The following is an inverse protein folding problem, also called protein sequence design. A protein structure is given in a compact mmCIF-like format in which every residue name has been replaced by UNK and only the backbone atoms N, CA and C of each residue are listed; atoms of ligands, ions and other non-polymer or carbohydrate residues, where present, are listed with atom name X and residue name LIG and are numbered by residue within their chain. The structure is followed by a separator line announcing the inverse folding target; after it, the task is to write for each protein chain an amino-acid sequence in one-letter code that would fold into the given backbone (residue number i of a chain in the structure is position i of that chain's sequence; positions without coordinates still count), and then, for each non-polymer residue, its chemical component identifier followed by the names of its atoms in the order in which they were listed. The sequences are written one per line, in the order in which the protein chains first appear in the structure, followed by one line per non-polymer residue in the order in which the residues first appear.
data_IF_742752127044
#
_entry.id   IF_742752127044
#
_cell.length_a   1.000
_cell.length_b   1.000
_cell.length_c   1.000
_cell.angle_alpha   90.00
_cell.angle_beta   90.00
_cell.angle_gamma   90.00
#
_symmetry.space_group_name_H-M   'P 1'
#
loop_
_entity.id
_entity.type
_entity.pdbx_description
1 polymer ?
#
# COMPACT_ATOMS: atom_id res chain seq x y z
N UNK A 1 -3.96 64.88 22.31
CA UNK A 1 -2.89 64.67 23.37
C UNK A 1 -3.94 63.52 23.96
N UNK A 2 -4.70 62.37 23.17
CA UNK A 2 -5.94 62.04 23.65
C UNK A 2 -5.75 60.42 22.79
N UNK A 3 -5.27 60.02 21.94
CA UNK A 3 -5.11 58.80 21.09
C UNK A 3 -3.73 57.71 21.85
N UNK A 4 -3.09 57.96 22.68
CA UNK A 4 -2.48 56.50 23.03
C UNK A 4 -3.11 56.06 24.11
N UNK A 5 -3.93 56.63 25.09
CA UNK A 5 -4.40 55.77 26.27
C UNK A 5 -5.47 54.99 25.83
N UNK A 6 -5.81 54.89 24.04
CA UNK A 6 -7.27 53.77 23.48
C UNK A 6 -6.16 52.83 23.37
N UNK A 7 -5.21 53.38 22.42
CA UNK A 7 -3.83 51.90 22.34
C UNK A 7 -3.45 51.05 23.25
N UNK A 8 -3.46 51.32 24.99
CA UNK A 8 -2.79 50.99 25.56
C UNK A 8 -3.77 50.09 26.42
N UNK A 9 -5.41 50.71 26.30
CA UNK A 9 -5.90 49.76 26.58
C UNK A 9 -5.95 48.47 26.07
N UNK A 10 -6.39 48.45 24.79
CA UNK A 10 -6.34 47.40 23.55
C UNK A 10 -5.30 46.12 24.02
N UNK A 11 -4.01 46.90 23.94
CA UNK A 11 -3.20 46.42 24.36
C UNK A 11 -2.81 45.07 25.82
N UNK A 12 -3.09 45.73 27.09
CA UNK A 12 -4.01 45.17 28.11
C UNK A 12 -4.94 43.78 28.30
N UNK A 13 -6.02 44.19 26.79
CA UNK A 13 -6.74 43.14 26.54
C UNK A 13 -6.56 42.05 26.18
N UNK A 14 -5.78 41.90 25.12
CA UNK A 14 -5.11 41.08 24.43
C UNK A 14 -4.47 40.09 25.00
N UNK A 15 -3.34 40.40 25.95
CA UNK A 15 -2.53 39.72 26.65
C UNK A 15 -2.41 39.04 28.18
N UNK A 16 -4.49 39.51 28.09
CA UNK A 16 -4.79 38.12 28.99
C UNK A 16 -5.68 37.02 28.68
N UNK A 17 -5.65 37.10 27.23
CA UNK A 17 -6.81 35.71 27.05
C UNK A 17 -5.31 34.95 26.85
N UNK A 18 -4.08 34.48 27.05
CA UNK A 18 -2.99 34.24 27.02
C UNK A 18 -2.86 33.03 28.46
N UNK A 19 -3.65 33.33 29.60
CA UNK A 19 -3.46 32.34 30.83
C UNK A 19 -4.51 31.70 31.24
N UNK A 20 -5.78 31.43 30.73
CA UNK A 20 -6.92 30.37 31.13
C UNK A 20 -7.42 30.29 30.08
N UNK A 21 -7.60 28.70 29.85
CA UNK A 21 -7.96 27.31 29.45
C UNK A 21 -7.27 26.27 29.72
N UNK A 22 -7.03 25.91 31.33
CA UNK A 22 -6.42 24.29 31.36
C UNK A 22 -8.25 24.03 31.21
N UNK A 23 -8.31 23.06 30.41
CA UNK A 23 -9.17 22.17 30.83
C UNK A 23 -8.54 20.52 29.82
N UNK A 24 -7.57 19.89 30.75
CA UNK A 24 -6.92 18.91 30.20
C UNK A 24 -8.56 17.35 30.71
N UNK A 25 -8.61 17.34 29.25
CA UNK A 25 -9.90 16.42 29.33
C UNK A 25 -9.28 14.66 29.30
N UNK A 26 -9.12 14.55 30.66
CA UNK A 26 -8.54 13.30 30.79
C UNK A 26 -9.38 12.16 30.95
N UNK A 27 -9.46 11.75 29.50
CA UNK A 27 -10.57 10.76 29.06
C UNK A 27 -10.08 9.34 29.24
N UNK A 28 -10.50 8.92 30.84
CA UNK A 28 -9.76 7.54 30.94
C UNK A 28 -10.96 6.49 30.03
N UNK A 29 -10.30 5.86 29.02
CA UNK A 29 -10.59 4.94 27.93
C UNK A 29 -11.01 3.24 29.27
N UNK A 30 -12.22 3.69 29.50
CA UNK A 30 -12.57 1.97 30.15
C UNK A 30 -12.77 1.15 29.02
N UNK A 31 -11.43 0.08 28.65
CA UNK A 31 -11.66 -0.50 27.98
C UNK A 31 -12.39 -1.51 28.34
N UNK A 32 -13.34 -2.05 28.01
CA UNK A 32 -14.22 -3.12 28.31
C UNK A 32 -13.29 -4.31 27.43
N UNK A 33 -12.65 -4.92 28.19
CA UNK A 33 -12.35 -6.35 27.55
C UNK A 33 -13.38 -7.27 27.52
N UNK A 34 -14.28 -7.40 25.70
CA UNK A 34 -15.17 -7.78 25.59
C UNK A 34 -14.55 -9.31 25.26
N UNK A 35 -14.30 -10.60 25.67
CA UNK A 35 -14.14 -12.12 25.81
C UNK A 35 -14.76 -12.59 24.81
N UNK A 36 -15.81 -12.33 24.25
CA UNK A 36 -16.84 -12.93 23.01
C UNK A 36 -15.79 -12.47 21.30
N UNK A 37 -14.93 -11.53 21.52
CA UNK A 37 -13.86 -11.53 20.01
C UNK A 37 -13.14 -12.66 19.56
N UNK A 38 -13.48 -13.78 19.75
CA UNK A 38 -12.91 -14.52 19.30
C UNK A 38 -13.42 -14.44 17.99
N UNK A 39 -12.67 -13.65 16.94
CA UNK A 39 -13.34 -14.26 15.61
C UNK A 39 -11.88 -15.13 14.71
N UNK A 40 -12.40 -16.25 14.81
CA UNK A 40 -11.50 -16.98 14.36
C UNK A 40 -11.19 -16.61 13.03
N UNK A 41 -10.32 -16.64 12.84
CA UNK A 41 -8.77 -16.55 11.64
C UNK A 41 -9.20 -17.35 10.33
N UNK A 42 -10.24 -18.38 10.49
CA UNK A 42 -10.71 -18.81 9.29
C UNK A 42 -10.29 -18.05 7.78
N UNK A 43 -9.51 -18.14 7.50
CA UNK A 43 -9.02 -17.53 6.18
C UNK A 43 -9.41 -18.47 5.13
N UNK A 44 -10.94 -18.69 4.89
CA UNK A 44 -11.59 -19.33 3.91
C UNK A 44 -10.81 -18.63 2.81
N UNK A 45 -10.04 -19.06 2.14
CA UNK A 45 -9.57 -18.85 0.75
C UNK A 45 -10.67 -18.89 -0.46
N UNK A 46 -11.03 -17.47 -0.83
CA UNK A 46 -11.85 -17.62 -1.41
C UNK A 46 -12.29 -15.81 -1.74
N UNK A 47 -10.75 -14.91 -1.87
CA UNK A 47 -10.91 -13.51 -1.45
C UNK A 47 -11.33 -13.67 -3.12
N UNK A 48 -12.65 -13.28 -3.83
CA UNK A 48 -13.13 -12.55 -5.07
C UNK A 48 -12.72 -11.31 -4.55
N UNK A 49 -11.20 -11.16 -4.93
CA UNK A 49 -10.93 -9.83 -5.27
C UNK A 49 -10.73 -9.61 -6.62
N UNK A 50 -11.51 -8.86 -7.58
CA UNK A 50 -10.93 -8.46 -8.73
C UNK A 50 -9.78 -7.94 -9.34
N UNK A 51 -8.90 -8.23 -8.23
CA UNK A 51 -6.72 -7.78 -8.67
C UNK A 51 -6.16 -9.09 -9.58
N UNK A 52 -5.51 -8.97 -9.86
CA UNK A 52 -4.71 -9.34 -10.76
C UNK A 52 -4.38 -10.64 -10.05
N UNK A 53 -4.53 -11.88 -11.21
CA UNK A 53 -4.71 -13.18 -10.89
C UNK A 53 -2.88 -13.52 -10.16
N UNK A 54 -3.20 -13.28 -9.24
CA UNK A 54 -1.88 -13.49 -7.79
C UNK A 54 -1.40 -15.01 -7.72
N UNK A 55 -0.44 -16.05 -8.32
CA UNK A 55 0.22 -16.76 -7.72
C UNK A 55 1.33 -16.82 -6.75
N UNK A 56 1.00 -17.78 -6.06
CA UNK A 56 2.11 -18.55 -4.58
C UNK A 56 2.51 -19.37 -5.27
N UNK A 57 3.82 -19.22 -5.87
CA UNK A 57 5.16 -20.64 -6.12
C UNK A 57 5.82 -20.49 -4.88
N UNK A 58 5.65 -20.31 -3.18
CA UNK A 58 6.86 -20.18 -2.40
C UNK A 58 6.27 -21.78 -1.82
N UNK A 59 8.07 -22.16 -1.09
CA UNK A 59 7.53 -23.70 -0.86
C UNK A 59 8.35 -23.48 0.61
N UNK A 60 9.23 -22.94 1.19
CA UNK A 60 9.83 -22.39 2.44
C UNK A 60 9.18 -21.61 3.42
N UNK A 61 9.15 -21.94 4.21
CA UNK A 61 8.62 -21.10 5.73
C UNK A 61 8.66 -19.34 5.56
N UNK A 62 9.83 -19.00 5.18
CA UNK A 62 10.80 -17.76 4.61
C UNK A 62 9.77 -17.50 4.00
N UNK A 63 9.89 -17.74 2.58
CA UNK A 63 9.31 -17.82 1.18
C UNK A 63 8.16 -17.26 1.67
N UNK A 64 6.96 -18.73 2.09
CA UNK A 64 5.68 -18.02 2.59
C UNK A 64 5.89 -16.82 3.47
N UNK A 65 6.39 -16.68 4.62
CA UNK A 65 6.42 -15.41 5.14
C UNK A 65 6.65 -14.35 4.26
N UNK A 66 7.00 -13.99 3.42
CA UNK A 66 7.70 -13.03 2.29
C UNK A 66 6.47 -12.72 1.46
N UNK A 67 5.62 -13.69 1.07
CA UNK A 67 4.49 -13.99 0.53
C UNK A 67 3.04 -13.00 0.91
N UNK A 68 3.15 -13.22 2.68
CA UNK A 68 1.79 -12.58 3.36
C UNK A 68 2.60 -11.61 3.31
N UNK A 69 3.29 -10.81 3.84
CA UNK A 69 3.78 -9.36 4.05
C UNK A 69 3.55 -8.67 2.59
N UNK A 70 3.93 -9.77 1.35
CA UNK A 70 4.01 -8.80 0.06
C UNK A 70 2.16 -8.39 -0.59
N UNK A 71 1.61 -9.86 0.02
CA UNK A 71 0.40 -9.94 -0.29
C UNK A 71 -0.67 -8.34 0.45
N UNK A 72 -0.03 -7.93 1.65
CA UNK A 72 -0.24 -7.08 2.56
C UNK A 72 -0.40 -5.73 1.57
N UNK A 73 1.57 -5.88 1.72
CA UNK A 73 1.71 -4.47 0.87
C UNK A 73 0.63 -3.95 -0.18
N UNK A 74 0.53 -5.50 -1.22
CA UNK A 74 -0.13 -5.09 -2.39
C UNK A 74 -1.43 -4.49 -2.30
N UNK A 75 -2.42 -5.17 -0.99
CA UNK A 75 -3.71 -4.79 -1.00
C UNK A 75 -4.06 -3.11 -0.37
N UNK A 76 -2.93 -2.56 -0.01
CA UNK A 76 -2.39 -1.42 0.54
C UNK A 76 -2.57 -0.62 -0.84
N UNK A 77 -1.76 -1.20 -1.56
CA UNK A 77 -1.35 -0.21 -2.99
C UNK A 77 -2.47 -0.32 -3.60
N UNK A 78 -3.46 -1.00 -3.49
CA UNK A 78 -4.56 -1.28 -4.52
C UNK A 78 -5.84 -0.14 -3.84
N UNK A 79 -5.52 -0.27 -2.53
CA UNK A 79 -7.05 0.80 -1.69
C UNK A 79 -6.03 1.98 -1.28
N UNK A 80 -4.77 2.86 -2.04
CA UNK A 80 -4.51 4.39 -2.20
C UNK A 80 -5.01 4.40 -3.44
N UNK A 81 -6.24 4.94 -3.48
CA UNK A 81 -6.62 6.03 -4.11
C UNK A 81 -5.79 7.19 -4.79
N UNK A 82 -4.62 7.72 -4.04
CA UNK A 82 -3.42 8.65 -4.23
C UNK A 82 -2.55 8.34 -5.77
N UNK A 83 -2.50 7.00 -5.64
CA UNK A 83 -1.63 6.28 -6.45
C UNK A 83 -2.27 5.58 -8.11
N UNK A 84 -3.30 5.17 -7.64
CA UNK A 84 -4.13 4.22 -8.60
C UNK A 84 -5.50 4.77 -8.53
N UNK A 85 -6.15 5.18 -9.49
CA UNK A 85 -7.77 5.14 -9.85
C UNK A 85 -8.29 3.71 -9.33
N UNK A 86 -9.44 3.61 -8.50
CA UNK A 86 -9.62 2.05 -8.23
C UNK A 86 -10.12 1.72 -9.32
N UNK A 87 -10.59 1.97 -10.73
CA UNK A 87 -10.77 1.42 -11.63
C UNK A 87 -9.70 1.01 -12.61
N UNK A 88 -8.72 1.65 -12.39
CA UNK A 88 -7.48 1.74 -13.27
C UNK A 88 -6.96 -0.07 -13.17
N UNK A 89 -6.61 -0.40 -11.68
CA UNK A 89 -6.66 -1.58 -10.68
C UNK A 89 -7.43 -2.60 -11.48
N UNK A 90 -8.98 -2.64 -11.68
CA UNK A 90 -9.95 -3.61 -11.71
C UNK A 90 -9.34 -3.85 -13.38
N UNK A 91 -9.42 -3.08 -14.00
CA UNK A 91 -9.36 -3.32 -15.36
C UNK A 91 -8.36 -4.01 -15.76
N UNK A 92 -6.97 -3.55 -14.87
CA UNK A 92 -6.15 -4.54 -15.12
C UNK A 92 -5.62 -5.68 -14.64
N UNK A 93 -6.30 -5.88 -13.50
CA UNK A 93 -6.11 -6.76 -12.91
C UNK A 93 -6.67 -8.14 -13.83
N UNK A 94 -7.33 -8.16 -14.81
CA UNK A 94 -7.67 -9.07 -15.68
C UNK A 94 -6.98 -9.62 -16.41
N UNK A 95 -6.01 -8.38 -16.84
CA UNK A 95 -5.18 -8.72 -18.17
C UNK A 95 -3.40 -8.67 -17.25
N UNK A 96 -3.49 -8.93 -16.05
CA UNK A 96 -1.72 -9.04 -15.41
C UNK A 96 -1.98 -10.23 -14.26
N UNK A 97 -0.66 -11.23 -14.71
CA UNK A 97 -0.76 -12.23 -13.58
C UNK A 97 0.51 -12.23 -13.08
N UNK A 98 0.68 -12.63 -11.77
CA UNK A 98 1.68 -11.63 -11.06
C UNK A 98 1.98 -13.08 -10.49
N UNK A 99 3.24 -13.62 -9.92
CA UNK A 99 3.91 -14.95 -9.97
C UNK A 99 4.66 -14.42 -9.34
N UNK A 100 4.79 -15.14 -7.42
CA UNK A 100 5.90 -14.75 -6.73
C UNK A 100 6.44 -16.40 -6.78
N UNK A 101 8.06 -16.27 -7.25
CA UNK A 101 8.18 -17.76 -7.37
C UNK A 101 9.41 -17.67 -6.33
N UNK A 102 9.71 -19.11 -5.59
CA UNK A 102 10.60 -19.14 -4.52
C UNK A 102 11.64 -20.21 -5.35
N UNK A 103 13.06 -20.40 -5.72
CA UNK A 103 13.82 -21.29 -5.32
C UNK A 103 14.25 -21.85 -4.51
N UNK A 104 14.40 -22.64 -3.53
CA UNK A 104 15.21 -23.02 -2.60
C UNK A 104 16.33 -23.94 -2.91
N UNK A 105 17.49 -22.41 -2.17
CA UNK A 105 18.73 -22.75 -1.94
C UNK A 105 19.29 -24.09 -1.37
N UNK A 106 20.63 -24.81 -1.30
CA UNK A 106 21.22 -25.33 -0.95
C UNK A 106 22.03 -24.57 0.54
N UNK A 107 21.40 -24.52 1.42
CA UNK A 107 21.86 -23.88 2.56
C UNK A 107 20.70 -23.41 3.91
N UNK A 108 20.45 -21.74 4.12
CA UNK A 108 19.32 -21.24 4.86
C UNK A 108 19.35 -20.32 3.69
N UNK A 109 19.42 -19.48 2.77
CA UNK A 109 18.90 -18.82 1.56
C UNK A 109 18.01 -19.50 0.65
N UNK A 110 17.24 -18.88 0.25
CA UNK A 110 16.40 -18.78 -0.89
C UNK A 110 16.13 -18.23 -1.84
N UNK A 111 16.19 -17.97 -3.65
CA UNK A 111 15.85 -16.82 -4.10
C UNK A 111 13.94 -16.32 -4.27
N UNK A 112 13.96 -15.43 -4.36
CA UNK A 112 12.49 -14.70 -4.42
C UNK A 112 12.58 -14.01 -5.67
N UNK A 113 11.58 -14.88 -6.69
CA UNK A 113 11.40 -13.39 -7.68
C UNK A 113 10.15 -13.22 -7.91
N UNK A 114 9.85 -12.23 -8.63
CA UNK A 114 8.30 -11.60 -9.21
C UNK A 114 8.47 -11.41 -10.68
N UNK A 115 7.48 -12.09 -10.99
CA UNK A 115 7.54 -11.69 -12.22
C UNK A 115 5.65 -11.28 -12.32
N UNK A 116 5.78 -10.42 -13.86
CA UNK A 116 4.28 -10.25 -14.33
C UNK A 116 4.40 -10.40 -15.99
N UNK A 117 3.04 -11.55 -16.22
CA UNK A 117 2.98 -12.21 -17.64
C UNK A 117 4.00 -12.56 -18.03
N UNK A 118 5.40 -13.66 -17.24
CA UNK A 118 6.17 -14.10 -17.51
C UNK A 118 7.76 -13.04 -17.58
N UNK A 119 7.64 -12.13 -17.45
CA UNK A 119 8.41 -11.46 -17.49
C UNK A 119 8.97 -11.09 -15.95
N UNK A 120 9.97 -11.36 -15.83
CA UNK A 120 10.77 -11.13 -13.71
C UNK A 120 11.29 -9.64 -14.31
N UNK A 121 10.50 -8.62 -13.29
CA UNK A 121 10.52 -7.71 -12.68
C UNK A 121 11.70 -7.10 -11.66
N UNK A 122 11.57 -8.36 -10.35
CA UNK A 122 12.23 -8.30 -9.40
C UNK A 122 12.80 -9.43 -8.83
N UNK A 123 13.89 -9.90 -8.02
CA UNK A 123 14.64 -10.87 -7.90
C UNK A 123 15.14 -10.32 -6.22
N UNK A 124 15.14 -11.22 -5.23
CA UNK A 124 16.31 -11.12 -4.26
C UNK A 124 16.39 -12.16 -3.63
N UNK A 125 17.83 -12.39 -3.24
CA UNK A 125 18.14 -13.35 -1.76
C UNK A 125 17.09 -13.26 -0.46
N UNK A 126 16.31 -14.17 -0.39
CA UNK A 126 15.51 -14.27 0.87
C UNK A 126 16.74 -14.88 2.33
N UNK A 127 16.58 -14.09 3.19
CA UNK A 127 18.04 -14.15 3.95
C UNK A 127 16.77 -14.34 5.49
N UNK A 128 16.75 -15.31 6.27
CA UNK A 128 15.92 -15.90 7.33
C UNK A 128 15.95 -15.04 8.72
N UNK A 129 15.37 -13.17 8.17
CA UNK A 129 15.56 -12.72 9.45
C UNK A 129 13.65 -11.73 8.83
N UNK A 130 13.06 -11.96 9.94
CA UNK A 130 11.92 -11.63 9.02
C UNK A 130 11.86 -9.92 9.00
N UNK A 131 12.38 -9.30 9.92
CA UNK A 131 12.21 -7.76 9.25
C UNK A 131 13.19 -7.44 7.39
N UNK A 132 13.85 -8.69 7.21
CA UNK A 132 14.63 -8.45 6.09
C UNK A 132 13.73 -8.46 5.54
N UNK A 133 12.58 -9.66 5.79
CA UNK A 133 11.95 -10.51 4.94
C UNK A 133 10.40 -9.48 4.29
N UNK A 134 10.20 -8.64 5.50
CA UNK A 134 9.27 -8.02 5.52
C UNK A 134 9.36 -6.91 4.39
N UNK A 135 10.94 -6.20 4.80
CA UNK A 135 11.42 -5.11 4.23
C UNK A 135 11.47 -5.49 2.23
N UNK A 136 11.94 -6.55 2.13
CA UNK A 136 12.24 -7.20 0.93
C UNK A 136 10.19 -7.24 -0.06
N UNK A 137 9.63 -7.50 1.17
CA UNK A 137 8.40 -7.72 0.48
C UNK A 137 7.68 -6.34 -0.11
N UNK A 138 7.56 -4.97 0.90
CA UNK A 138 7.71 -3.38 0.47
C UNK A 138 8.15 -3.34 -0.90
N UNK A 139 9.91 -3.29 -0.89
CA UNK A 139 10.44 -3.19 -2.22
C UNK A 139 10.32 -4.04 -3.48
N UNK A 140 9.36 -4.94 -3.46
CA UNK A 140 8.90 -5.98 -4.29
C UNK A 140 7.40 -5.35 -4.48
N UNK A 141 6.79 -5.25 -3.83
CA UNK A 141 5.53 -4.47 -4.18
C UNK A 141 5.42 -3.02 -4.59
N UNK A 142 6.33 -2.49 -4.20
CA UNK A 142 7.18 -1.27 -5.00
C UNK A 142 7.47 -1.03 -6.10
N UNK A 143 7.72 -2.06 -6.32
CA UNK A 143 8.49 -2.62 -8.05
C UNK A 143 7.37 -2.62 -8.83
N UNK A 144 6.26 -3.55 -8.32
CA UNK A 144 5.24 -3.79 -8.93
C UNK A 144 4.42 -2.67 -9.00
N UNK A 145 4.00 -1.77 -8.40
CA UNK A 145 3.24 -0.45 -8.31
C UNK A 145 3.72 0.13 -9.39
N UNK A 146 5.00 0.29 -9.56
CA UNK A 146 6.07 1.10 -10.63
C UNK A 146 5.34 0.22 -11.70
N UNK A 147 5.61 -1.13 -12.20
CA UNK A 147 5.21 -1.30 -13.28
C UNK A 147 4.44 -1.45 -13.87
N UNK A 148 3.26 -1.73 -12.93
CA UNK A 148 1.85 -1.12 -13.27
C UNK A 148 1.80 0.47 -13.97
N UNK A 149 2.21 1.13 -13.01
CA UNK A 149 1.83 2.88 -13.72
C UNK A 149 2.43 2.82 -15.07
N UNK A 150 3.96 2.27 -15.06
CA UNK A 150 4.11 2.44 -16.36
C UNK A 150 3.65 1.63 -17.85
N UNK A 151 3.20 0.40 -17.47
CA UNK A 151 1.97 -0.28 -18.04
C UNK A 151 1.05 0.24 -18.37
N UNK A 152 -0.02 1.16 -17.69
CA UNK A 152 -0.92 1.67 -18.17
C UNK A 152 -0.54 3.14 -19.12
N UNK A 153 0.75 3.81 -18.60
CA UNK A 153 0.73 5.06 -19.36
C UNK A 153 1.20 4.36 -20.94
N UNK A 154 1.77 3.67 -20.96
CA UNK A 154 1.85 2.36 -22.71
C UNK A 154 0.39 2.36 -23.07
N UNK A 155 -0.19 1.59 -22.30
CA UNK A 155 -1.58 1.36 -23.10
C UNK A 155 -2.12 2.37 -23.61
N UNK A 156 -2.35 3.66 -22.53
CA UNK A 156 -2.97 5.11 -23.01
C UNK A 156 -2.67 5.74 -24.51
N UNK A 157 -0.92 5.81 -24.33
CA UNK A 157 -0.58 5.98 -26.14
C UNK A 157 -0.97 5.18 -27.08
N UNK A 158 -0.84 4.03 -26.78
CA UNK A 158 -1.20 3.15 -27.92
C UNK A 158 -2.70 3.28 -28.55
N UNK A 159 -3.64 3.58 -27.16
CA UNK A 159 -5.20 3.79 -27.79
C UNK A 159 -5.54 5.21 -27.74
N UNK A 160 -4.11 5.76 -27.63
CA UNK A 160 -4.38 7.67 -28.49
C UNK A 160 -4.28 7.42 -30.19
N UNK A 161 -2.88 6.86 -30.10
CA UNK A 161 -2.64 7.18 -31.61
C UNK A 161 -3.29 6.34 -32.58
N UNK A 162 -4.09 4.67 -32.47
CA UNK A 162 -4.84 4.64 -33.24
C UNK A 162 -6.34 5.56 -33.43
N UNK A 163 -6.90 5.88 -32.14
CA UNK A 163 -7.99 6.96 -32.45
C UNK A 163 -7.63 8.53 -33.65
N UNK A 164 -6.52 8.52 -33.99
CA UNK A 164 -5.83 9.48 -34.98
C UNK A 164 -6.45 9.38 -36.25
N UNK A 165 -6.99 8.16 -36.54
CA UNK A 165 -7.57 8.19 -37.90
C UNK A 165 -8.34 8.88 -38.27
N UNK A 166 -8.25 9.80 -39.20
CA UNK A 166 -8.77 11.14 -39.68
C UNK A 166 -9.86 10.17 -40.46
N UNK A 167 -11.45 9.93 -39.89
CA UNK A 167 -12.29 9.03 -40.58
C UNK A 167 -12.88 10.17 -41.69
N UNK A 168 -11.89 10.67 -43.09
CA UNK A 168 -12.51 11.32 -44.59
C UNK A 168 -12.63 10.03 -45.24
N UNK A 169 -13.41 9.29 -45.95
CA UNK A 169 -13.99 8.71 -46.73
C UNK A 169 -15.39 9.97 -47.78
#
# INVERSE_FOLDING_TARGET
MVNSKRLFLRLLFFTACLFTSGFCYAQSVEEAYDETAFVPVEISMQVESSAGFLLDNTRTKNGRDFYEFFYQQWLVVQTDTTYFSPDAIQNIGEELTITIDEQPAQGISSIVSLTVNDIMIWQQFLQPRLGVIELLAEDAAASLAQYVINFQEFQQQLGSDDQKGTGIF
#
